data_IF_593806522158
#
_entry.id   IF_593806522158
#
_cell.length_a   1.000
_cell.length_b   1.000
_cell.length_c   1.000
_cell.angle_alpha   90.00
_cell.angle_beta   90.00
_cell.angle_gamma   90.00
#
_symmetry.space_group_name_H-M   'P 1'
#
loop_
_entity.id
_entity.type
_entity.pdbx_description
1 polymer ?
#
# COMPACT_ATOMS: atom_id res chain seq x y z
N UNK A 1 3.80 -27.52 5.05
CA UNK A 1 4.98 -27.14 4.41
C UNK A 1 5.10 -26.21 5.53
N UNK A 2 5.82 -26.87 6.36
CA UNK A 2 6.49 -25.44 7.79
C UNK A 2 7.60 -24.59 6.96
N UNK A 3 7.26 -23.41 7.63
CA UNK A 3 7.52 -21.47 7.67
C UNK A 3 9.07 -21.50 7.51
N UNK A 4 9.28 -21.39 6.51
CA UNK A 4 10.75 -20.76 6.64
C UNK A 4 10.42 -19.32 6.15
N UNK A 5 11.24 -19.05 8.14
CA UNK A 5 11.40 -17.54 8.33
C UNK A 5 12.18 -17.34 7.61
N UNK A 6 11.65 -16.91 5.92
CA UNK A 6 12.79 -15.84 5.28
C UNK A 6 13.35 -14.67 6.48
N UNK A 7 14.22 -14.52 6.66
CA UNK A 7 14.93 -13.32 7.57
C UNK A 7 14.98 -11.82 6.92
N UNK A 8 13.35 -11.49 6.96
CA UNK A 8 13.41 -10.21 6.01
C UNK A 8 13.91 -9.07 7.15
N UNK A 9 14.42 -8.17 6.12
CA UNK A 9 14.92 -6.86 7.11
C UNK A 9 13.81 -6.35 7.97
N UNK A 10 13.66 -5.77 8.75
CA UNK A 10 12.92 -5.15 9.65
C UNK A 10 12.45 -3.66 8.88
N UNK A 11 12.82 -3.38 7.65
CA UNK A 11 12.18 -2.73 6.73
C UNK A 11 11.00 -3.28 5.97
N UNK A 12 10.41 -4.31 5.85
CA UNK A 12 10.03 -5.31 5.22
C UNK A 12 8.36 -4.66 4.89
N UNK A 13 7.97 -4.61 4.15
CA UNK A 13 5.97 -4.27 3.92
C UNK A 13 6.22 -2.81 4.74
N UNK A 14 6.74 -1.97 5.50
CA UNK A 14 6.48 -0.56 6.01
C UNK A 14 6.44 0.36 4.55
N UNK A 15 5.34 0.74 4.43
CA UNK A 15 4.79 1.55 3.10
C UNK A 15 5.56 2.71 2.66
N UNK A 16 5.51 3.62 4.41
CA UNK A 16 6.24 4.86 4.37
C UNK A 16 8.07 4.94 4.55
N UNK A 17 8.30 3.60 4.41
CA UNK A 17 10.09 3.55 4.65
C UNK A 17 10.40 3.05 2.90
N UNK A 18 9.50 2.00 2.13
CA UNK A 18 9.81 1.51 1.22
C UNK A 18 9.35 2.19 -0.07
N UNK A 19 8.26 2.95 0.03
CA UNK A 19 7.55 4.00 -0.40
C UNK A 19 7.03 5.23 -0.19
N UNK A 20 8.35 6.15 0.40
CA UNK A 20 7.81 7.11 1.19
C UNK A 20 7.47 8.54 -0.01
N UNK A 21 6.45 9.24 0.99
CA UNK A 21 6.47 10.82 0.45
C UNK A 21 7.66 11.59 0.35
N UNK A 22 7.73 12.22 -1.10
CA UNK A 22 8.79 12.74 -1.40
C UNK A 22 8.86 14.47 -0.90
N UNK A 23 9.66 15.55 -1.21
CA UNK A 23 8.68 16.44 -0.84
C UNK A 23 7.64 17.60 -1.74
N UNK A 24 8.23 16.80 -2.90
CA UNK A 24 7.34 17.01 -4.51
C UNK A 24 5.45 16.56 -4.11
N UNK A 25 5.87 15.85 -3.28
CA UNK A 25 4.27 15.47 -2.80
C UNK A 25 3.89 13.72 -3.63
N UNK A 26 4.69 13.34 -4.01
CA UNK A 26 5.06 12.15 -4.72
C UNK A 26 5.49 10.76 -3.77
N UNK A 27 5.10 9.92 -4.13
CA UNK A 27 5.99 8.71 -3.42
C UNK A 27 6.94 8.53 -4.47
N UNK A 28 7.75 8.21 -3.75
CA UNK A 28 9.11 7.66 -4.61
C UNK A 28 9.98 6.38 -4.12
N UNK A 29 10.50 5.82 -4.79
CA UNK A 29 11.29 4.18 -3.86
C UNK A 29 12.59 4.61 -3.79
N UNK A 30 13.30 4.43 -2.28
CA UNK A 30 14.43 4.95 -2.49
C UNK A 30 15.60 3.84 -3.20
N UNK A 31 16.57 4.07 -3.74
CA UNK A 31 17.69 3.73 -4.46
C UNK A 31 18.27 2.59 -3.75
N UNK A 32 18.13 2.19 -2.49
CA UNK A 32 18.65 1.28 -1.21
C UNK A 32 17.47 0.20 -1.91
N UNK A 33 16.34 0.28 -2.14
CA UNK A 33 15.37 -0.75 -2.31
C UNK A 33 15.62 -1.34 -3.77
N UNK A 34 16.05 -0.37 -4.74
CA UNK A 34 16.37 -0.89 -5.99
C UNK A 34 17.15 -2.19 -6.04
N UNK A 35 18.02 -2.48 -5.28
CA UNK A 35 19.12 -3.19 -5.04
C UNK A 35 18.72 -4.46 -4.36
N UNK A 36 17.89 -4.26 -3.58
CA UNK A 36 17.35 -4.95 -2.32
C UNK A 36 16.77 -6.33 -3.21
N UNK A 37 16.87 -7.78 -2.67
CA UNK A 37 16.45 -8.73 -3.46
C UNK A 37 15.03 -9.18 -3.22
N UNK A 38 14.36 -8.53 -2.17
CA UNK A 38 12.93 -8.70 -2.20
C UNK A 38 12.10 -7.39 -2.07
N UNK A 39 12.61 -6.24 -3.11
CA UNK A 39 11.87 -5.73 -3.20
C UNK A 39 10.35 -5.55 -3.62
N UNK A 40 10.26 -6.47 -4.83
CA UNK A 40 8.79 -6.64 -5.45
C UNK A 40 7.92 -7.78 -4.65
N UNK A 41 8.33 -8.27 -3.47
CA UNK A 41 7.45 -9.23 -2.75
C UNK A 41 7.27 -8.01 -1.46
N UNK A 42 7.88 -7.04 -0.76
CA UNK A 42 8.12 -6.18 0.10
C UNK A 42 6.96 -5.19 -0.49
N UNK A 43 7.22 -4.30 -1.57
CA UNK A 43 5.82 -3.48 -2.25
C UNK A 43 5.03 -4.06 -2.31
N UNK A 44 4.71 -5.07 -3.02
CA UNK A 44 3.40 -6.10 -2.85
C UNK A 44 2.96 -6.45 -1.93
N UNK A 45 3.67 -6.57 -0.50
CA UNK A 45 2.92 -6.54 0.86
C UNK A 45 2.38 -5.53 1.02
N UNK A 46 3.38 -4.51 1.33
CA UNK A 46 3.01 -3.52 1.91
C UNK A 46 1.86 -2.95 0.72
N UNK A 47 1.77 -2.65 -0.04
CA UNK A 47 0.49 -2.73 -0.98
C UNK A 47 -1.04 -3.21 -0.57
N UNK A 48 -0.69 -4.14 0.51
CA UNK A 48 -1.44 -5.29 0.73
C UNK A 48 -2.46 -4.46 1.90
N UNK A 49 -1.66 -4.24 2.75
CA UNK A 49 -1.81 -3.25 4.40
C UNK A 49 -2.78 -2.21 4.08
N UNK A 50 -3.42 -1.94 5.32
CA UNK A 50 -4.25 -1.13 5.57
C UNK A 50 -3.43 0.15 4.93
N UNK A 51 -1.95 0.87 4.74
CA UNK A 51 -1.66 2.08 4.47
C UNK A 51 -1.29 1.63 2.56
N UNK A 52 -1.06 0.77 2.38
CA UNK A 52 -0.89 0.56 0.87
C UNK A 52 -2.80 0.81 0.58
N UNK A 53 -3.72 0.36 1.32
CA UNK A 53 -4.81 0.54 0.11
C UNK A 53 -5.43 2.43 0.43
N UNK A 54 -4.60 3.23 1.24
CA UNK A 54 -4.65 4.51 1.60
C UNK A 54 -4.11 5.31 0.70
N UNK A 55 -2.44 4.65 -0.15
CA UNK A 55 -1.85 5.18 -1.26
C UNK A 55 -2.63 4.77 -2.88
N UNK A 56 -3.42 4.05 -2.46
CA UNK A 56 -4.30 3.82 -4.05
C UNK A 56 -5.89 4.50 -4.11
N UNK A 57 -5.45 5.16 -2.83
CA UNK A 57 -6.79 6.02 -2.59
C UNK A 57 -6.34 7.32 -2.91
N UNK A 58 -5.03 7.45 -2.53
CA UNK A 58 -4.55 9.25 -3.19
C UNK A 58 -4.08 8.93 -4.54
N UNK A 59 -4.20 7.64 -5.52
CA UNK A 59 -3.85 7.61 -6.65
C UNK A 59 -4.90 8.27 -7.71
N UNK A 60 -6.42 7.59 -6.86
CA UNK A 60 -7.84 7.82 -7.81
C UNK A 60 -8.05 9.60 -7.41
N UNK A 61 -7.73 10.09 -6.13
CA UNK A 61 -8.05 11.25 -6.23
C UNK A 61 -6.84 12.09 -6.92
N UNK A 62 -5.58 12.03 -6.82
CA UNK A 62 -4.58 12.44 -8.47
C UNK A 62 -5.29 12.54 -9.30
N UNK A 63 -5.42 10.83 -9.68
CA UNK A 63 -6.44 10.80 -11.44
C UNK A 63 -7.23 11.51 -11.54
N UNK A 64 -8.37 11.75 -10.90
CA UNK A 64 -9.40 12.89 -11.14
C UNK A 64 -9.10 14.31 -10.87
N UNK A 65 -7.92 14.66 -10.03
CA UNK A 65 -7.41 16.16 -10.38
C UNK A 65 -6.83 16.18 -11.73
N UNK A 66 -6.18 15.19 -12.21
CA UNK A 66 -5.80 14.93 -13.71
C UNK A 66 -6.77 15.51 -14.56
N UNK A 67 -7.41 15.07 -14.56
CA UNK A 67 -8.87 14.54 -15.35
C UNK A 67 -8.86 13.78 -15.84
N UNK A 68 -8.02 12.84 -15.69
CA UNK A 68 -7.98 11.27 -15.76
C UNK A 68 -9.16 10.17 -15.92
N UNK A 69 -9.97 10.29 -15.12
CA UNK A 69 -11.16 9.92 -14.43
C UNK A 69 -12.23 10.59 -14.10
N UNK A 70 -13.42 10.65 -14.49
CA UNK A 70 -15.00 10.93 -13.94
C UNK A 70 -15.30 11.30 -12.37
N UNK A 71 -16.24 11.64 -12.34
CA UNK A 71 -16.91 11.73 -11.01
C UNK A 71 -17.14 10.27 -10.44
N UNK A 72 -17.99 10.00 -11.30
CA UNK A 72 -18.08 8.54 -11.19
C UNK A 72 -17.87 7.50 -10.80
N UNK A 73 -16.24 7.42 -11.98
CA UNK A 73 -15.27 6.76 -11.76
C UNK A 73 -14.54 6.82 -10.47
N UNK A 74 -14.38 7.71 -10.03
CA UNK A 74 -14.05 8.25 -8.54
C UNK A 74 -14.53 7.88 -7.72
N UNK A 75 -15.85 8.06 -7.43
CA UNK A 75 -16.74 7.81 -6.55
C UNK A 75 -16.71 5.97 -6.42
N UNK A 76 -17.15 5.36 -7.43
CA UNK A 76 -17.08 3.79 -7.60
C UNK A 76 -15.54 3.52 -7.01
N UNK A 77 -14.35 3.58 -7.28
CA UNK A 77 -13.05 3.48 -6.77
C UNK A 77 -12.89 3.49 -5.31
N UNK A 78 -13.40 4.78 -5.27
CA UNK A 78 -13.19 5.00 -3.39
C UNK A 78 -14.10 4.19 -2.61
N UNK A 79 -15.50 3.80 -3.41
CA UNK A 79 -16.60 2.84 -2.25
C UNK A 79 -15.46 1.57 -2.66
N UNK A 80 -15.19 1.25 -3.39
CA UNK A 80 -14.58 -0.34 -3.72
C UNK A 80 -13.11 -0.68 -2.49
N UNK A 81 -12.48 0.73 -2.57
CA UNK A 81 -11.31 1.17 -1.86
C UNK A 81 -12.03 0.83 0.03
N UNK A 82 -12.81 1.28 -0.15
CA UNK A 82 -13.60 2.09 1.35
C UNK A 82 -14.02 0.51 1.97
N UNK A 83 -14.45 -0.33 1.21
CA UNK A 83 -14.42 -1.95 1.07
C UNK A 83 -13.47 -2.11 1.70
N UNK A 84 -12.64 -2.66 0.74
CA UNK A 84 -11.33 -3.32 0.98
C UNK A 84 -10.59 -2.75 2.61
N UNK A 85 -10.89 -1.47 2.78
CA UNK A 85 -10.52 -0.88 3.72
C UNK A 85 -11.17 -1.70 5.12
N UNK A 86 -12.46 -1.18 5.69
CA UNK A 86 -12.95 -1.93 6.08
C UNK A 86 -12.82 -3.90 6.55
N UNK A 87 -12.90 -4.79 5.56
CA UNK A 87 -12.10 -5.74 5.82
C UNK A 87 -10.84 -6.20 5.91
N UNK A 88 -9.92 -5.22 6.03
CA UNK A 88 -8.74 -5.68 6.05
C UNK A 88 -8.65 -5.06 7.94
N UNK A 89 -9.52 -3.39 8.31
CA UNK A 89 -9.64 -3.44 9.70
C UNK A 89 -10.20 -4.71 10.38
N UNK A 90 -10.57 -5.40 9.90
CA UNK A 90 -11.87 -6.47 10.96
C UNK A 90 -10.81 -7.69 10.51
N UNK A 91 -10.08 -7.84 10.06
CA UNK A 91 -8.79 -9.17 9.87
C UNK A 91 -7.92 -8.71 10.40
N UNK A 92 -7.27 -7.32 10.69
CA UNK A 92 -6.47 -7.04 11.70
C UNK A 92 -6.43 -6.76 13.25
N UNK A 93 -7.75 -6.42 12.90
CA UNK A 93 -8.29 -6.69 14.60
C UNK A 93 -8.27 -8.26 15.26
N UNK A 94 -8.78 -9.15 14.08
CA UNK A 94 -9.20 -10.67 14.87
C UNK A 94 -7.29 -11.37 14.95
N UNK A 95 -6.19 -10.48 14.39
CA UNK A 95 -4.78 -11.09 14.39
C UNK A 95 -4.03 -10.66 15.39
N UNK A 96 -4.70 -9.49 16.33
CA UNK A 96 -4.28 -8.84 17.60
C UNK A 96 -4.64 -9.58 18.59
N UNK A 97 -5.99 -10.35 18.86
CA UNK A 97 -6.66 -10.73 19.56
C UNK A 97 -6.44 -12.29 19.89
N UNK A 98 -5.50 -12.96 19.09
CA UNK A 98 -5.41 -14.27 19.08
C UNK A 98 -3.63 -14.26 19.25
#
# INVERSE_FOLDING_TARGET
MKDKKKKYPSCFGIIEVVFPKADDGLRTTPDACLECAHKTQCLRSAMKELEGLKVREEFVDRAYESGMIGFLDRWSKKKGLSRRIKEQKSKDKVTKVN
#
